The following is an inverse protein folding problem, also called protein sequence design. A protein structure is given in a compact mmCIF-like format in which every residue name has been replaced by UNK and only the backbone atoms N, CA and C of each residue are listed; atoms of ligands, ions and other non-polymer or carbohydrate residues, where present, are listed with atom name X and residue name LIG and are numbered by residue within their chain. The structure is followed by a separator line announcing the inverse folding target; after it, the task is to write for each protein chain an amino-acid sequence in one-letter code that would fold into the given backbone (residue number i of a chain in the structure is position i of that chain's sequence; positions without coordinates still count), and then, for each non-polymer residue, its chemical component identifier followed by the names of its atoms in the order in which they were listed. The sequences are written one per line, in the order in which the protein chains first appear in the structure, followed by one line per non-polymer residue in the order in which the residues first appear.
data_IF_322359977756
#
_entry.id   IF_322359977756
#
_cell.length_a   1.000
_cell.length_b   1.000
_cell.length_c   1.000
_cell.angle_alpha   90.00
_cell.angle_beta   90.00
_cell.angle_gamma   90.00
#
_symmetry.space_group_name_H-M   'P 1'
#
loop_
_entity.id
_entity.type
_entity.pdbx_description
1 polymer ?
#
# COMPACT_ATOMS: atom_id res chain seq x y z
N UNK A 1 55.70 -53.21 25.60
CA UNK A 1 55.01 -52.04 25.03
C UNK A 1 54.85 -51.51 24.03
N UNK A 2 53.53 -51.65 23.04
CA UNK A 2 52.08 -51.43 23.65
C UNK A 2 51.14 -51.77 22.29
N UNK A 3 50.17 -52.24 22.10
CA UNK A 3 48.81 -52.32 21.64
C UNK A 3 48.25 -51.41 20.85
N UNK A 4 47.61 -51.47 19.84
CA UNK A 4 46.37 -52.23 19.55
C UNK A 4 46.17 -51.73 18.31
N UNK A 5 45.89 -51.77 16.80
CA UNK A 5 44.51 -52.04 16.49
C UNK A 5 43.38 -51.52 15.99
N UNK A 6 42.96 -51.40 15.29
CA UNK A 6 41.37 -51.40 14.65
C UNK A 6 40.27 -50.58 14.83
N UNK A 7 39.72 -49.55 14.18
CA UNK A 7 38.33 -50.02 14.11
C UNK A 7 38.31 -48.69 12.73
N UNK A 8 37.85 -49.17 11.31
CA UNK A 8 36.51 -49.62 10.96
C UNK A 8 35.48 -48.56 11.09
N UNK A 9 34.67 -47.77 10.13
CA UNK A 9 33.39 -48.41 9.35
C UNK A 9 33.43 -47.09 8.26
N UNK A 10 33.28 -48.09 7.04
CA UNK A 10 32.44 -47.84 6.12
C UNK A 10 31.22 -46.53 5.83
N UNK A 11 31.14 -46.26 4.76
CA UNK A 11 30.22 -46.48 3.56
C UNK A 11 28.83 -45.79 4.11
N UNK A 12 28.67 -44.71 3.35
CA UNK A 12 27.54 -44.60 3.50
C UNK A 12 27.27 -43.04 2.10
N UNK A 13 26.98 -43.72 1.05
CA UNK A 13 26.57 -43.60 -0.25
C UNK A 13 26.44 -41.99 -0.38
N UNK A 14 27.52 -41.28 -1.61
CA UNK A 14 27.02 -40.70 -3.09
C UNK A 14 25.86 -41.42 -3.13
N UNK A 15 24.55 -40.70 -2.74
CA UNK A 15 23.61 -40.87 -3.48
C UNK A 15 22.36 -40.27 -3.12
N UNK A 16 22.07 -38.85 -3.21
CA UNK A 16 20.92 -38.17 -2.45
C UNK A 16 20.56 -36.52 -3.13
N UNK A 17 21.37 -36.41 -4.28
CA UNK A 17 20.91 -35.16 -4.36
C UNK A 17 19.96 -34.25 -5.92
N UNK A 18 20.18 -35.83 -6.09
CA UNK A 18 19.23 -35.91 -7.61
C UNK A 18 17.88 -36.35 -7.27
N UNK A 19 16.76 -35.50 -7.67
CA UNK A 19 14.80 -35.42 -7.25
C UNK A 19 14.95 -35.27 -5.75
N UNK A 20 15.40 -33.90 -5.81
CA UNK A 20 14.31 -33.04 -5.09
C UNK A 20 13.55 -32.40 -5.67
N UNK A 21 12.09 -32.68 -5.58
CA UNK A 21 10.92 -32.38 -6.45
C UNK A 21 11.11 -31.34 -6.86
N UNK A 22 11.18 -30.74 -8.43
CA UNK A 22 11.00 -29.52 -8.83
C UNK A 22 10.15 -28.27 -8.11
N UNK A 23 9.20 -28.79 -7.26
CA UNK A 23 8.05 -27.85 -6.68
C UNK A 23 9.02 -27.36 -5.42
N UNK A 24 10.12 -28.20 -4.63
CA UNK A 24 11.22 -27.77 -4.02
C UNK A 24 11.80 -26.44 -3.82
N UNK A 25 12.69 -26.69 -5.50
CA UNK A 25 13.21 -25.50 -6.03
C UNK A 25 12.94 -24.41 -5.89
N UNK A 26 11.76 -24.11 -6.29
CA UNK A 26 11.20 -22.56 -7.08
C UNK A 26 10.13 -22.38 -5.42
N UNK A 27 11.08 -21.91 -4.25
CA UNK A 27 10.09 -21.08 -3.93
C UNK A 27 8.88 -20.26 -3.72
N UNK A 28 7.71 -20.36 -3.44
CA UNK A 28 6.50 -19.82 -4.21
C UNK A 28 6.84 -18.20 -4.27
N UNK A 29 6.49 -17.90 -5.62
CA UNK A 29 7.12 -16.23 -6.18
C UNK A 29 6.72 -15.35 -4.86
N UNK A 30 7.75 -14.19 -4.78
CA UNK A 30 7.33 -14.20 -3.94
C UNK A 30 5.94 -12.58 -3.31
N UNK A 31 5.31 -12.81 -4.11
CA UNK A 31 3.66 -12.18 -4.41
C UNK A 31 2.68 -13.59 -4.29
N UNK A 32 2.57 -14.46 -3.94
CA UNK A 32 2.12 -15.60 -3.79
C UNK A 32 0.52 -15.41 -2.80
N UNK A 33 1.15 -14.70 -1.73
CA UNK A 33 0.37 -14.29 -0.55
C UNK A 33 -0.62 -12.99 -0.79
N UNK A 34 0.02 -12.18 -1.65
CA UNK A 34 -0.74 -11.27 -2.00
C UNK A 34 -1.56 -11.21 -3.80
N UNK A 35 -1.66 -12.09 -4.21
CA UNK A 35 -2.22 -12.61 -5.35
C UNK A 35 -3.25 -13.30 -4.87
N UNK A 36 -3.10 -14.03 -3.27
CA UNK A 36 -4.26 -14.97 -3.38
C UNK A 36 -5.15 -13.75 -2.15
N UNK A 37 -4.97 -12.71 -1.56
CA UNK A 37 -5.46 -11.27 -1.26
C UNK A 37 -6.23 -10.50 -2.24
N UNK A 38 -5.70 -10.50 -3.48
CA UNK A 38 -6.16 -9.90 -4.10
C UNK A 38 -7.49 -10.55 -4.84
N UNK A 39 -7.33 -12.31 -5.23
CA UNK A 39 -8.21 -12.73 -5.57
C UNK A 39 -9.45 -12.91 -4.56
N UNK A 40 -9.05 -12.90 -3.50
CA UNK A 40 -10.33 -13.04 -2.67
C UNK A 40 -10.61 -11.87 -2.12
N UNK A 41 -10.49 -10.58 -2.88
CA UNK A 41 -10.99 -9.35 -2.60
C UNK A 41 -11.92 -9.29 -4.27
N UNK A 42 -10.90 -9.97 -5.59
CA UNK A 42 -11.90 -9.58 -6.51
C UNK A 42 -13.34 -10.26 -7.13
N UNK A 43 -13.38 -11.54 -5.68
CA UNK A 43 -14.43 -12.63 -5.74
C UNK A 43 -16.15 -11.44 -5.05
N UNK A 44 -15.14 -10.27 -4.28
CA UNK A 44 -16.76 -9.53 -3.42
C UNK A 44 -16.86 -8.12 -4.67
N UNK A 45 -16.00 -7.89 -5.53
CA UNK A 45 -16.42 -6.65 -6.44
C UNK A 45 -17.33 -7.35 -7.76
N UNK A 46 -18.46 -6.86 -8.05
CA UNK A 46 -19.25 -7.12 -9.19
C UNK A 46 -18.99 -6.72 -10.56
N UNK A 47 -19.46 -6.76 -11.44
CA UNK A 47 -19.36 -6.71 -12.46
C UNK A 47 -19.65 -5.01 -12.80
N UNK A 48 -20.52 -4.74 -12.75
CA UNK A 48 -20.85 -3.09 -12.48
C UNK A 48 -19.91 -2.51 -11.51
N UNK A 49 -19.30 -2.57 -10.47
CA UNK A 49 -18.31 -2.27 -9.73
C UNK A 49 -16.73 -2.27 -10.30
N UNK A 50 -16.51 -3.72 -11.08
CA UNK A 50 -15.16 -3.19 -12.02
C UNK A 50 -16.09 -2.35 -13.26
N UNK A 51 -16.72 -2.13 -13.54
CA UNK A 51 -16.89 -1.28 -14.86
C UNK A 51 -16.74 0.44 -14.14
N UNK A 52 -17.02 0.64 -12.78
CA UNK A 52 -16.86 1.88 -12.08
C UNK A 52 -14.76 2.07 -12.18
N UNK A 53 -14.82 1.11 -11.70
CA UNK A 53 -13.26 0.66 -10.92
C UNK A 53 -12.05 1.32 -12.69
N UNK A 54 -12.67 0.66 -13.65
CA UNK A 54 -11.93 0.97 -14.95
C UNK A 54 -12.23 2.06 -15.64
N UNK A 55 -13.48 2.72 -15.13
CA UNK A 55 -13.82 4.19 -15.42
C UNK A 55 -13.01 5.05 -14.64
N UNK A 56 -12.78 4.99 -13.43
CA UNK A 56 -11.69 6.03 -12.66
C UNK A 56 -10.53 5.78 -13.54
N UNK A 57 -9.83 4.85 -13.81
CA UNK A 57 -8.66 4.49 -14.38
C UNK A 57 -8.54 5.17 -16.00
N UNK A 58 -9.99 5.34 -16.65
CA UNK A 58 -10.02 5.77 -17.74
C UNK A 58 -9.49 6.92 -18.39
N UNK A 59 -8.48 7.30 -19.03
CA UNK A 59 -8.18 8.56 -19.84
C UNK A 59 -6.59 8.29 -20.20
N UNK A 60 -6.03 9.49 -20.67
CA UNK A 60 -4.59 9.73 -21.52
C UNK A 60 -3.37 8.31 -21.47
N UNK A 61 -3.45 8.56 -19.49
CA UNK A 61 -1.90 8.00 -19.20
C UNK A 61 -2.78 6.85 -18.37
N UNK A 62 -3.83 6.23 -18.37
CA UNK A 62 -4.72 5.22 -17.76
C UNK A 62 -4.95 4.05 -18.88
N UNK A 63 -6.57 3.62 -18.82
CA UNK A 63 -7.00 2.39 -19.41
C UNK A 63 -7.20 2.99 -20.24
N UNK A 64 -7.05 2.86 -21.81
CA UNK A 64 -7.65 3.05 -23.35
C UNK A 64 -8.88 2.37 -23.28
N UNK A 65 -9.23 3.00 -24.49
CA UNK A 65 -10.93 1.99 -24.36
C UNK A 65 -10.51 0.70 -24.93
N UNK A 66 -9.71 0.32 -25.82
CA UNK A 66 -9.23 -0.93 -26.06
C UNK A 66 -9.40 -1.87 -25.50
N UNK A 67 -8.46 -1.48 -24.11
CA UNK A 67 -7.75 -2.06 -22.88
C UNK A 67 -9.50 -2.28 -22.18
N UNK A 68 -10.49 -1.11 -22.24
CA UNK A 68 -11.25 -1.46 -21.48
C UNK A 68 -12.63 -2.22 -21.44
N UNK A 69 -12.77 -2.32 -23.18
CA UNK A 69 -13.19 -3.39 -23.50
C UNK A 69 -12.99 -4.84 -22.95
N UNK A 70 -11.52 -5.23 -23.39
CA UNK A 70 -11.05 -6.27 -23.64
C UNK A 70 -10.95 -7.00 -21.83
N UNK A 71 -10.66 -5.84 -21.08
CA UNK A 71 -10.31 -6.71 -19.57
C UNK A 71 -12.35 -6.59 -18.73
N UNK A 72 -12.46 -8.14 -18.86
CA UNK A 72 -13.62 -8.94 -18.48
C UNK A 72 -13.82 -8.91 -16.45
N UNK A 73 -12.74 -8.95 -16.27
CA UNK A 73 -12.84 -9.75 -14.89
C UNK A 73 -11.94 -8.73 -13.78
N UNK A 74 -12.34 -8.56 -12.53
CA UNK A 74 -11.87 -7.90 -11.55
C UNK A 74 -10.18 -8.34 -11.43
N UNK A 75 -9.94 -9.44 -11.87
CA UNK A 75 -8.47 -9.93 -11.51
C UNK A 75 -7.36 -9.48 -12.71
N UNK A 76 -8.08 -9.47 -13.64
CA UNK A 76 -7.64 -9.33 -14.67
C UNK A 76 -7.32 -7.24 -15.05
N UNK A 77 -8.19 -6.78 -13.35
CA UNK A 77 -7.79 -5.60 -13.49
C UNK A 77 -7.22 -5.03 -12.47
N UNK A 78 -6.43 -6.12 -11.62
CA UNK A 78 -5.80 -6.10 -10.66
C UNK A 78 -4.57 -6.36 -11.42
N UNK A 79 -4.55 -7.52 -12.15
CA UNK A 79 -3.39 -7.81 -12.77
C UNK A 79 -2.32 -6.65 -13.59
N UNK A 80 -3.63 -5.80 -14.01
CA UNK A 80 -3.25 -4.55 -15.05
C UNK A 80 -2.59 -3.59 -14.24
N UNK A 81 -3.28 -3.16 -12.88
CA UNK A 81 -2.58 -2.25 -11.95
C UNK A 81 -1.02 -2.88 -11.32
N UNK A 82 -0.68 -4.04 -11.12
CA UNK A 82 0.16 -4.37 -10.65
C UNK A 82 1.54 -4.71 -11.31
N UNK A 83 1.01 -4.79 -13.08
CA UNK A 83 1.93 -4.44 -14.21
C UNK A 83 2.52 -2.61 -14.59
N UNK A 84 1.11 -2.19 -14.07
CA UNK A 84 1.84 -0.71 -14.24
C UNK A 84 2.41 -0.07 -12.70
N UNK A 85 2.89 -0.98 -11.45
CA UNK A 85 3.03 -0.32 -9.99
C UNK A 85 2.55 0.13 -9.63
N UNK A 86 0.98 0.40 -10.20
CA UNK A 86 0.37 1.00 -9.49
C UNK A 86 -0.78 0.66 -7.98
N UNK A 87 -0.35 -1.15 -8.36
CA UNK A 87 -0.50 -1.77 -7.32
C UNK A 87 0.04 -2.66 -7.06
N UNK A 88 0.94 -2.84 -5.51
CA UNK A 88 1.64 -3.75 -5.17
C UNK A 88 1.84 -4.18 -3.86
N UNK A 89 2.23 -4.89 -2.85
CA UNK A 89 2.18 -5.38 -1.76
C UNK A 89 2.69 -4.41 -0.86
N UNK A 90 3.47 -3.45 -1.46
CA UNK A 90 4.12 -2.48 -0.22
C UNK A 90 3.06 -1.19 -1.09
N UNK A 91 1.55 -1.12 -1.34
CA UNK A 91 1.38 0.23 -2.15
C UNK A 91 -0.07 -0.43 -2.54
N UNK A 92 -0.98 -0.35 -1.44
CA UNK A 92 -2.22 -0.64 -1.52
C UNK A 92 -3.20 1.21 -1.18
N UNK A 93 -2.50 1.40 -1.46
CA UNK A 93 -2.87 3.40 -1.62
C UNK A 93 -4.15 3.94 -2.37
N UNK A 94 -3.69 3.27 -3.86
CA UNK A 94 -4.66 3.45 -5.16
C UNK A 94 -5.82 2.40 -4.78
N UNK A 95 -5.42 1.83 -4.52
CA UNK A 95 -6.69 0.58 -4.44
C UNK A 95 -7.77 0.83 -3.12
N UNK A 96 -7.02 1.52 -2.00
CA UNK A 96 -7.96 2.08 -0.82
C UNK A 96 -8.66 2.98 -1.63
N UNK A 97 -7.82 4.29 -2.71
CA UNK A 97 -9.01 5.35 -3.16
C UNK A 97 -10.17 4.91 -4.11
N UNK A 98 -10.11 3.80 -5.26
CA UNK A 98 -10.64 3.47 -5.69
C UNK A 98 -11.95 2.54 -5.21
N UNK A 99 -11.52 1.44 -4.10
CA UNK A 99 -12.64 1.04 -3.39
C UNK A 99 -13.29 2.38 -2.58
N UNK A 100 -12.58 3.09 -2.33
CA UNK A 100 -13.27 4.17 -1.39
C UNK A 100 -14.22 5.14 -2.35
N UNK A 101 -13.94 5.47 -3.76
CA UNK A 101 -15.17 5.64 -4.81
C UNK A 101 -16.29 4.96 -4.74
N UNK A 102 -16.00 4.00 -4.65
CA UNK A 102 -17.02 2.47 -4.50
C UNK A 102 -17.76 2.37 -3.62
N UNK A 103 -17.59 3.35 -2.57
CA UNK A 103 -18.49 2.61 -1.00
C UNK A 103 -17.85 1.59 -0.51
N UNK A 104 -16.96 0.93 -0.82
CA UNK A 104 -17.30 -0.40 0.11
C UNK A 104 -16.06 -0.15 0.70
N UNK A 105 -16.61 0.18 1.63
CA UNK A 105 -15.73 0.38 3.26
C UNK A 105 -15.31 -0.53 4.19
N UNK A 106 -16.19 -1.99 3.51
CA UNK A 106 -16.21 -3.72 3.86
C UNK A 106 -14.32 -4.29 3.51
N UNK A 107 -14.30 -3.79 1.66
CA UNK A 107 -13.08 -4.45 1.13
C UNK A 107 -11.98 -3.74 1.71
N UNK A 108 -12.10 -1.57 2.18
CA UNK A 108 -11.13 -1.10 2.73
C UNK A 108 -10.16 -1.46 4.12
N UNK A 109 -11.14 -2.02 5.04
CA UNK A 109 -10.72 -2.70 6.44
C UNK A 109 -10.48 -3.97 5.65
N UNK A 110 -10.70 -4.55 4.96
CA UNK A 110 -9.71 -5.72 4.61
C UNK A 110 -8.93 -5.49 4.35
N UNK A 111 -8.08 -5.00 2.96
CA UNK A 111 -7.10 -4.27 2.55
C UNK A 111 -6.50 -3.85 3.51
N UNK A 112 -6.58 -2.94 4.81
CA UNK A 112 -6.00 -2.35 5.96
C UNK A 112 -5.65 -3.61 6.85
N UNK A 113 -6.43 -4.29 7.21
CA UNK A 113 -6.11 -5.52 8.12
C UNK A 113 -4.54 -6.40 7.27
N UNK A 114 -4.83 -6.88 5.77
CA UNK A 114 -3.80 -7.53 5.27
C UNK A 114 -2.22 -6.55 5.13
N UNK A 115 -2.36 -5.28 5.00
CA UNK A 115 -1.23 -4.17 5.13
C UNK A 115 -0.74 -4.40 6.46
N UNK A 116 -1.17 -4.27 7.19
CA UNK A 116 -0.72 -4.31 8.94
C UNK A 116 -0.22 -5.64 9.49
N UNK A 117 -0.22 -6.76 8.13
CA UNK A 117 0.31 -7.76 8.16
C UNK A 117 1.55 -8.01 7.67
N UNK A 118 2.03 -6.88 6.73
CA UNK A 118 3.38 -7.10 6.19
C UNK A 118 4.03 -5.68 6.06
N UNK A 119 5.20 -5.51 6.28
CA UNK A 119 5.51 -4.54 6.72
C UNK A 119 5.91 -3.48 6.02
N UNK A 120 5.79 -2.16 6.45
CA UNK A 120 6.23 -1.52 5.14
C UNK A 120 5.67 -0.78 4.27
N UNK A 121 4.47 -1.55 4.16
CA UNK A 121 3.05 -1.40 3.21
C UNK A 121 2.37 0.01 3.35
N UNK A 122 2.17 0.96 2.01
CA UNK A 122 1.57 2.14 2.28
C UNK A 122 -0.07 1.63 1.74
N UNK A 123 -0.80 2.09 3.03
CA UNK A 123 -2.23 2.10 3.01
C UNK A 123 -2.53 2.91 3.65
N UNK A 124 -3.85 3.23 3.30
CA UNK A 124 -4.67 4.62 4.27
C UNK A 124 -5.20 3.83 5.54
N UNK A 125 -4.52 4.69 6.60
CA UNK A 125 -5.08 4.41 8.26
C UNK A 125 -6.41 5.09 8.40
N UNK A 126 -6.74 4.63 9.13
CA UNK A 126 -7.86 5.33 9.69
C UNK A 126 -7.88 5.64 11.30
N UNK A 127 -7.63 7.12 11.27
CA UNK A 127 -7.43 7.40 13.07
C UNK A 127 -8.82 6.55 13.76
N UNK A 128 -8.57 6.06 14.96
CA UNK A 128 -9.40 5.78 15.82
C UNK A 128 -10.19 6.73 16.70
N UNK A 129 -11.50 6.69 16.95
CA UNK A 129 -12.05 7.45 17.17
C UNK A 129 -12.13 8.40 18.76
N UNK A 130 -11.23 7.35 19.00
CA UNK A 130 -10.97 8.08 20.60
C UNK A 130 -9.79 9.08 21.00
N UNK A 131 -9.38 9.50 19.80
CA UNK A 131 -8.20 11.25 19.90
C UNK A 131 -9.22 12.32 19.24
N UNK A 132 -10.06 12.91 19.72
CA UNK A 132 -10.64 13.89 19.21
C UNK A 132 -10.26 14.89 20.13
N UNK A 133 -9.76 16.04 19.78
CA UNK A 133 -9.48 17.11 20.99
C UNK A 133 -10.17 18.81 19.57
N UNK A 134 -11.03 19.12 20.66
CA UNK A 134 -11.56 20.93 20.43
C UNK A 134 -12.11 20.82 18.63
N UNK A 135 -12.66 20.07 18.09
CA UNK A 135 -13.35 20.07 16.90
C UNK A 135 -12.92 20.02 15.51
N UNK A 136 -11.49 19.99 15.92
CA UNK A 136 -10.18 19.29 14.97
C UNK A 136 -9.87 18.00 14.66
N UNK A 137 -9.44 17.02 13.32
CA UNK A 137 -9.22 15.71 13.71
C UNK A 137 -7.89 16.04 12.60
N UNK A 138 -6.46 15.48 13.35
CA UNK A 138 -5.40 15.04 12.78
C UNK A 138 -5.30 14.23 11.85
N UNK A 139 -4.84 14.69 10.11
CA UNK A 139 -4.56 14.24 9.01
C UNK A 139 -3.29 13.95 9.04
N UNK A 140 -2.52 12.54 8.88
CA UNK A 140 -1.25 12.70 8.63
C UNK A 140 -0.79 11.93 7.50
N UNK A 141 -0.21 13.03 6.93
CA UNK A 141 0.55 12.34 5.35
C UNK A 141 1.98 11.94 5.14
N UNK A 142 2.14 11.06 5.05
CA UNK A 142 3.64 10.83 4.67
C UNK A 142 4.13 10.75 2.88
N UNK A 143 5.22 11.57 3.25
CA UNK A 143 5.76 11.78 1.77
C UNK A 143 7.10 11.18 1.81
N UNK A 144 7.40 10.23 1.30
CA UNK A 144 8.54 9.84 0.88
C UNK A 144 9.38 10.78 -0.48
N UNK A 145 10.40 10.64 0.10
CA UNK A 145 11.75 11.24 -1.16
C UNK A 145 12.85 11.06 -1.13
N UNK A 146 13.08 10.78 -2.47
CA UNK A 146 14.55 10.02 -2.68
C UNK A 146 16.19 11.04 -2.37
N UNK A 147 15.52 12.27 -2.68
CA UNK A 147 16.66 13.27 -1.96
C UNK A 147 15.55 14.71 -1.34
N UNK A 148 14.81 14.08 -0.28
CA UNK A 148 15.03 15.61 0.80
C UNK A 148 16.27 16.67 0.99
N UNK A 149 17.09 16.60 1.19
CA UNK A 149 18.01 17.32 1.77
C UNK A 149 18.48 18.26 0.65
N UNK A 150 17.78 18.04 -0.63
CA UNK A 150 17.83 19.60 -1.22
C UNK A 150 16.95 21.06 -0.49
N UNK A 151 15.84 20.52 -0.44
CA UNK A 151 14.81 21.36 0.62
C UNK A 151 15.32 21.91 1.92
N UNK A 152 15.54 23.22 2.01
CA UNK A 152 15.82 24.14 2.78
C UNK A 152 14.36 24.33 3.96
N UNK A 153 14.64 24.38 5.55
CA UNK A 153 13.41 24.64 6.32
C UNK A 153 12.60 26.20 5.90
N UNK A 154 13.45 26.92 4.90
CA UNK A 154 12.44 28.01 4.50
C UNK A 154 11.04 27.49 3.16
N UNK A 155 11.67 26.39 2.86
CA UNK A 155 11.06 25.42 1.56
C UNK A 155 10.14 24.75 2.02
N UNK A 156 10.20 24.21 3.31
CA UNK A 156 9.22 23.67 4.18
C UNK A 156 7.72 24.40 4.89
N UNK A 157 8.58 25.69 4.99
CA UNK A 157 8.46 26.73 5.62
C UNK A 157 7.08 27.27 5.05
N UNK A 158 7.30 27.45 3.25
CA UNK A 158 6.87 27.66 2.46
C UNK A 158 5.47 26.66 2.16
N UNK A 159 5.91 25.32 2.05
CA UNK A 159 5.14 24.77 1.83
C UNK A 159 3.95 24.64 2.99
N UNK A 160 4.50 24.54 3.94
CA UNK A 160 3.44 24.76 5.33
C UNK A 160 2.46 25.78 4.89
N UNK A 161 3.29 27.01 4.72
CA UNK A 161 2.54 28.16 4.14
C UNK A 161 0.99 27.67 3.43
N UNK A 162 1.46 27.10 2.47
CA UNK A 162 0.87 26.49 0.86
C UNK A 162 -0.10 25.67 1.78
N UNK A 163 -0.17 24.89 2.11
CA UNK A 163 -0.59 23.95 2.77
C UNK A 163 -1.80 24.66 3.84
N UNK A 164 -1.25 25.48 5.04
CA UNK A 164 -2.40 26.40 5.48
C UNK A 164 -3.34 27.08 4.98
N UNK A 165 -3.11 27.80 3.76
CA UNK A 165 -3.64 28.97 3.02
C UNK A 165 -4.94 28.01 2.32
N UNK A 166 -4.40 26.77 1.76
CA UNK A 166 -5.25 25.94 0.68
C UNK A 166 -6.13 25.31 1.44
N UNK A 167 -5.94 24.91 2.81
CA UNK A 167 -6.90 23.90 3.53
C UNK A 167 -7.38 24.92 4.42
N UNK A 168 -7.43 26.23 4.71
CA UNK A 168 -8.17 27.20 5.01
C UNK A 168 -8.10 26.74 6.50
N UNK A 169 -6.76 26.28 7.65
CA UNK A 169 -6.23 26.02 8.78
C UNK A 169 -5.49 26.78 9.49
N UNK A 170 -4.87 27.44 10.81
CA UNK A 170 -3.97 27.92 11.02
C UNK A 170 -3.04 28.06 10.25
N UNK A 171 -2.11 28.91 10.56
CA UNK A 171 -0.47 28.12 10.31
C UNK A 171 0.20 27.05 11.08
N UNK A 172 0.08 27.42 12.35
CA UNK A 172 0.13 26.57 13.52
C UNK A 172 -0.24 25.14 13.53
N UNK A 173 -1.12 25.09 12.72
CA UNK A 173 -2.09 23.47 12.81
C UNK A 173 -1.28 22.63 11.59
N UNK A 174 -0.07 23.34 10.68
CA UNK A 174 0.12 22.46 10.17
C UNK A 174 1.34 21.81 10.34
N UNK A 175 1.87 20.98 10.66
CA UNK A 175 3.27 20.40 11.01
C UNK A 175 4.11 19.58 10.01
N UNK A 176 5.03 19.87 9.86
CA UNK A 176 5.98 19.29 8.78
C UNK A 176 7.31 19.14 9.74
N UNK A 177 7.39 17.40 9.43
CA UNK A 177 8.46 16.96 10.53
C UNK A 177 9.42 16.04 9.57
N UNK A 178 10.88 16.28 9.05
CA UNK A 178 11.27 15.24 8.58
C UNK A 178 11.74 14.22 9.21
N UNK A 179 11.44 13.17 8.40
CA UNK A 179 12.46 12.08 9.23
C UNK A 179 13.58 11.58 8.84
N UNK A 180 14.97 11.54 9.44
CA UNK A 180 16.25 10.76 9.45
C UNK A 180 15.98 9.42 9.85
N UNK A 181 16.97 8.62 9.34
CA UNK A 181 17.24 8.76 7.77
C UNK A 181 16.47 8.56 6.60
N UNK A 182 15.20 8.23 7.09
CA UNK A 182 14.29 7.52 5.88
C UNK A 182 14.44 8.72 4.41
N UNK A 183 14.11 9.80 5.06
CA UNK A 183 14.52 10.91 3.69
C UNK A 183 13.01 11.02 3.45
N UNK A 184 12.08 11.04 4.27
CA UNK A 184 10.65 11.15 3.87
C UNK A 184 10.33 12.26 4.78
N UNK A 185 8.88 13.36 4.54
CA UNK A 185 8.62 14.54 5.26
C UNK A 185 7.11 13.66 6.09
N UNK A 186 6.64 13.71 7.02
CA UNK A 186 5.43 13.72 8.27
C UNK A 186 4.76 15.07 7.95
N UNK A 187 3.85 14.98 7.14
CA UNK A 187 2.82 16.49 7.26
C UNK A 187 1.46 16.21 8.10
N UNK A 188 1.64 16.82 9.79
CA UNK A 188 0.53 16.27 10.18
C UNK A 188 -0.30 17.70 9.82
N UNK A 189 -1.58 17.65 9.23
CA UNK A 189 -2.50 18.68 9.58
C UNK A 189 -3.86 18.65 10.60
N UNK A 190 -3.75 19.72 11.48
CA UNK A 190 -5.45 19.66 12.00
C UNK A 190 -6.35 20.22 11.16
N UNK A 191 -7.15 19.85 10.93
CA UNK A 191 -8.21 20.24 9.96
C UNK A 191 -10.13 19.96 11.00
N UNK A 192 -10.68 21.36 10.83
CA UNK A 192 -11.48 21.55 11.50
C UNK A 192 -12.68 20.11 10.93
N UNK A 193 -13.03 19.79 12.07
CA UNK A 193 -13.91 18.77 11.94
C UNK A 193 -15.39 18.90 10.73
N UNK A 194 -15.94 19.84 10.69
CA UNK A 194 -16.94 19.78 9.07
C UNK A 194 -15.90 19.83 8.25
N UNK A 195 -14.82 19.97 7.98
CA UNK A 195 -14.00 20.40 6.94
C UNK A 195 -13.01 18.72 6.58
N UNK A 196 -13.23 18.13 7.94
CA UNK A 196 -12.73 16.56 7.63
C UNK A 196 -13.59 15.64 6.88
N UNK A 197 -15.27 16.27 7.71
CA UNK A 197 -15.83 15.33 7.17
C UNK A 197 -16.45 15.53 6.00
N UNK A 198 -16.07 17.11 4.93
CA UNK A 198 -15.64 16.81 3.61
C UNK A 198 -14.46 15.80 2.99
N UNK A 199 -13.40 15.76 3.79
CA UNK A 199 -12.64 15.05 3.57
C UNK A 199 -12.73 13.46 3.30
N UNK A 200 -13.42 13.16 4.67
CA UNK A 200 -14.44 12.12 4.96
C UNK A 200 -15.15 11.93 4.14
N UNK A 201 -16.10 12.65 3.24
CA UNK A 201 -17.01 12.91 2.12
C UNK A 201 -16.37 12.39 1.01
N UNK A 202 -15.58 13.39 0.45
CA UNK A 202 -14.70 13.32 -0.27
C UNK A 202 -13.56 12.21 -0.25
N UNK A 203 -13.72 10.98 0.63
CA UNK A 203 -13.68 10.01 1.06
C UNK A 203 -15.10 9.98 0.17
N UNK A 204 -16.20 9.93 1.00
CA UNK A 204 -17.83 9.20 0.42
C UNK A 204 -18.13 9.27 -0.65
N UNK A 205 -17.68 10.07 -2.15
CA UNK A 205 -17.99 9.59 -3.37
C UNK A 205 -17.21 9.23 -3.72
#
# INVERSE_FOLDING_TARGET
MTLEQSNKVASGEEQGAENLPLHLLNPPHDNWEFNIFLDKLAQKIDDEELKRLKYFEYGHDGIRKRLFEEMKTTQEFFFYLQERNILSVDNLVHLHAMLWHLGRNDLIKECAKYAETVPDTLYFHQPSPERRENGYQEAVFHVEGKDLTKYKREDLEKLRTILSRRLGVPHAFVIISGLTPSKSLVITVMIPEYNAEILVELRGK
#
